data_IF_957858751689
#
_entry.id   IF_957858751689
#
_cell.length_a   1.000
_cell.length_b   1.000
_cell.length_c   1.000
_cell.angle_alpha   90.00
_cell.angle_beta   90.00
_cell.angle_gamma   90.00
#
_symmetry.space_group_name_H-M   'P 1'
#
loop_
_entity.id
_entity.type
_entity.pdbx_description
1 polymer ?
#
# COMPACT_ATOMS: atom_id res chain seq x y z
N UNK A 1 17.89 -6.58 4.66
CA UNK A 1 16.74 -5.80 4.51
C UNK A 1 15.80 -6.84 3.46
N UNK A 2 14.76 -7.32 3.35
CA UNK A 2 14.17 -7.86 2.50
C UNK A 2 12.89 -6.78 2.39
N UNK A 3 12.57 -5.94 1.42
CA UNK A 3 11.73 -5.58 0.76
C UNK A 3 10.37 -6.21 -0.01
N UNK A 4 9.54 -6.21 0.21
CA UNK A 4 8.27 -6.86 -0.55
C UNK A 4 6.94 -5.94 -0.64
N UNK A 5 6.07 -6.53 -1.82
CA UNK A 5 5.06 -6.11 -2.10
C UNK A 5 3.80 -7.35 -1.20
N UNK A 6 2.52 -7.48 -2.14
CA UNK A 6 1.61 -8.84 -1.93
C UNK A 6 0.69 -8.62 -0.61
N UNK A 7 1.54 -8.67 0.37
CA UNK A 7 0.26 -9.03 1.52
C UNK A 7 -0.29 -7.32 2.16
N UNK A 8 -1.58 -6.84 1.74
CA UNK A 8 -2.15 -5.74 2.30
C UNK A 8 -1.96 -5.30 4.29
N UNK A 9 -1.85 -4.29 3.88
CA UNK A 9 -1.29 -3.50 5.50
C UNK A 9 -2.04 -2.49 5.26
N UNK A 10 -2.24 -1.91 6.87
CA UNK A 10 -3.33 -1.11 6.80
C UNK A 10 -2.71 0.35 6.88
N UNK A 11 -1.62 0.61 7.28
CA UNK A 11 -0.47 1.28 7.78
C UNK A 11 0.25 2.26 6.88
N UNK A 12 -0.09 1.32 5.28
CA UNK A 12 0.83 1.42 3.99
C UNK A 12 2.24 0.82 4.41
N UNK A 13 2.75 0.48 5.09
CA UNK A 13 4.02 0.04 5.15
C UNK A 13 4.27 -0.92 6.86
N UNK A 14 4.69 -1.88 7.00
CA UNK A 14 4.75 -2.78 8.14
C UNK A 14 6.21 -3.63 8.07
N UNK A 15 7.03 -3.20 9.16
CA UNK A 15 7.94 -4.31 9.33
C UNK A 15 7.71 -5.51 10.29
N UNK A 16 8.46 -6.41 9.86
CA UNK A 16 8.02 -7.97 10.22
C UNK A 16 9.64 -8.83 10.97
N UNK A 17 9.54 -9.52 11.74
CA UNK A 17 10.52 -10.42 12.47
C UNK A 17 11.90 -9.69 12.80
N UNK A 18 11.93 -8.47 13.80
CA UNK A 18 12.74 -7.90 14.24
C UNK A 18 13.58 -7.05 13.16
N UNK A 19 12.69 -6.39 12.64
CA UNK A 19 12.55 -5.38 10.97
C UNK A 19 13.74 -5.44 9.54
N UNK A 20 13.67 -6.98 10.17
CA UNK A 20 14.71 -7.87 8.63
C UNK A 20 13.68 -7.60 7.41
N UNK A 21 12.44 -7.81 7.53
CA UNK A 21 11.79 -7.57 6.07
C UNK A 21 10.73 -6.65 6.40
N UNK A 22 10.78 -5.81 5.60
CA UNK A 22 9.91 -4.81 5.10
C UNK A 22 8.01 -5.12 4.27
N UNK A 23 7.41 -4.82 4.50
CA UNK A 23 6.08 -4.57 3.89
C UNK A 23 5.53 -3.34 3.37
N UNK A 24 5.81 -3.20 1.89
CA UNK A 24 5.39 -2.30 1.00
C UNK A 24 3.93 -1.93 0.61
N UNK A 25 3.16 -1.11 0.67
CA UNK A 25 2.19 -0.96 0.01
C UNK A 25 0.98 -0.14 -0.71
N UNK A 26 1.24 0.27 -2.16
CA UNK A 26 1.17 1.22 -2.76
C UNK A 26 -0.36 1.31 -3.17
N UNK A 27 -1.31 0.72 -2.44
CA UNK A 27 -2.82 0.97 -3.74
C UNK A 27 -3.66 1.47 -2.48
N UNK A 28 -3.63 2.77 -2.08
CA UNK A 28 -4.79 3.44 -0.97
C UNK A 28 -5.88 2.91 -1.41
N UNK A 29 -7.09 2.51 -0.23
CA UNK A 29 -8.38 2.12 0.05
C UNK A 29 -8.57 0.98 -0.78
N UNK A 30 -7.62 -0.11 -1.26
CA UNK A 30 -8.01 -1.22 -1.76
C UNK A 30 -8.94 -1.48 -2.28
N UNK A 31 -9.06 -1.91 -3.15
CA UNK A 31 -10.60 -2.19 -4.15
C UNK A 31 -11.77 -1.16 -3.87
N UNK A 32 -11.57 -0.41 -3.26
CA UNK A 32 -12.91 0.18 -2.61
C UNK A 32 -13.38 0.32 -1.23
N UNK A 33 -12.34 -0.76 -0.55
CA UNK A 33 -13.12 -1.48 0.81
C UNK A 33 -12.19 -1.54 1.91
N UNK A 34 -11.17 -1.73 1.24
CA UNK A 34 -10.27 -2.01 2.99
C UNK A 34 -9.76 -1.26 3.92
N UNK A 35 -10.24 0.47 3.07
CA UNK A 35 -9.95 1.37 4.38
C UNK A 35 -8.38 1.86 4.44
N UNK A 36 -7.65 0.90 3.80
CA UNK A 36 -5.81 1.19 3.97
C UNK A 36 -5.07 2.67 3.50
N UNK A 37 -4.41 3.27 4.19
CA UNK A 37 -3.23 4.46 3.30
C UNK A 37 -2.53 3.06 2.86
N UNK A 38 -1.60 4.09 1.74
CA UNK A 38 -0.71 3.82 0.94
C UNK A 38 0.77 4.55 1.34
N UNK A 39 1.76 3.88 0.95
CA UNK A 39 2.70 3.89 1.43
C UNK A 39 4.43 4.23 -0.57
N UNK A 40 4.88 4.90 -0.37
CA UNK A 40 6.51 4.71 -1.04
C UNK A 40 7.14 4.99 -0.02
N UNK A 41 8.16 4.14 -0.39
CA UNK A 41 9.66 3.52 0.60
C UNK A 41 10.71 4.57 -0.92
N UNK A 42 11.29 5.46 -0.27
CA UNK A 42 12.21 6.10 -1.08
C UNK A 42 13.81 5.09 -0.26
N UNK A 43 14.71 5.43 -1.41
CA UNK A 43 16.17 4.92 -0.92
C UNK A 43 16.92 6.27 -1.43
N UNK A 44 17.85 6.86 -0.91
CA UNK A 44 19.00 7.78 -1.50
C UNK A 44 20.39 7.33 -1.91
N UNK A 45 20.89 8.08 -1.97
CA UNK A 45 22.41 7.50 -2.78
C UNK A 45 22.89 6.45 -2.02
N UNK A 46 22.68 7.46 -0.12
CA UNK A 46 23.22 6.64 0.71
C UNK A 46 22.44 5.17 1.20
N UNK A 47 21.78 4.79 0.70
CA UNK A 47 20.59 3.75 1.35
C UNK A 47 19.64 4.36 2.55
N UNK A 48 19.85 5.46 2.99
CA UNK A 48 18.89 6.08 4.20
C UNK A 48 17.66 5.80 3.26
N UNK A 49 16.51 5.16 4.27
CA UNK A 49 14.96 5.30 4.03
C UNK A 49 14.05 6.62 4.36
N UNK A 50 13.25 6.91 3.59
CA UNK A 50 12.35 7.49 3.73
C UNK A 50 10.96 6.88 3.68
N UNK A 51 9.48 7.19 3.65
CA UNK A 51 8.20 6.79 3.59
C UNK A 51 7.19 7.94 3.51
N UNK A 52 7.08 8.20 2.54
CA UNK A 52 5.76 8.65 1.62
C UNK A 52 4.67 8.25 1.97
N UNK A 53 3.48 8.25 3.26
CA UNK A 53 2.67 8.15 3.11
C UNK A 53 1.10 8.90 2.36
N UNK A 54 0.47 7.98 2.09
CA UNK A 54 -0.92 8.86 0.85
C UNK A 54 -2.36 8.22 1.10
N UNK A 55 -2.86 9.04 0.90
CA UNK A 55 -4.71 8.38 0.80
C UNK A 55 -5.18 8.38 -0.35
N UNK A 56 -5.72 7.77 -0.37
CA UNK A 56 -7.07 7.39 -1.84
C UNK A 56 -7.50 8.98 -2.09
N UNK A 57 -6.85 9.46 -3.79
CA UNK A 57 -7.46 10.09 -4.18
C UNK A 57 -8.63 10.59 -4.04
N UNK A 58 -9.74 12.25 -4.54
CA UNK A 58 -11.00 12.29 -4.56
C UNK A 58 -11.46 11.61 -5.70
N UNK A 59 -12.67 11.22 -5.43
CA UNK A 59 -13.38 10.41 -5.94
C UNK A 59 -13.45 10.92 -7.26
N UNK A 60 -14.10 12.43 -7.48
CA UNK A 60 -13.97 13.36 -8.84
C UNK A 60 -13.16 12.95 -9.67
N UNK A 61 -11.89 12.72 -9.37
CA UNK A 61 -10.49 12.47 -10.11
C UNK A 61 -10.43 11.05 -10.99
N UNK A 62 -11.68 9.71 -9.88
CA UNK A 62 -11.50 8.55 -10.45
C UNK A 62 -12.81 8.64 -11.63
N UNK A 63 -12.01 7.66 -12.61
CA UNK A 63 -13.39 7.40 -14.05
C UNK A 63 -13.90 6.38 -13.45
N UNK A 64 -15.40 6.52 -13.44
CA UNK A 64 -16.04 4.86 -13.04
C UNK A 64 -15.78 3.88 -13.12
N UNK A 65 -15.93 3.10 -12.01
CA UNK A 65 -15.52 1.42 -12.28
C UNK A 65 -15.84 0.83 -13.11
N UNK A 66 -15.63 -0.08 -13.55
CA UNK A 66 -16.74 -0.77 -14.81
C UNK A 66 -17.59 -1.55 -13.50
N UNK A 67 -18.52 -1.79 -13.50
CA UNK A 67 -19.71 -3.04 -12.88
C UNK A 67 -18.74 -4.22 -13.30
N UNK A 68 -17.58 -4.96 -12.50
CA UNK A 68 -17.57 -6.39 -12.18
C UNK A 68 -17.79 -6.77 -10.79
N UNK A 69 -17.86 -8.01 -10.65
CA UNK A 69 -18.19 -8.37 -9.59
C UNK A 69 -17.09 -8.84 -8.82
N UNK A 70 -17.10 -8.14 -7.43
CA UNK A 70 -15.65 -8.31 -6.79
C UNK A 70 -15.17 -9.88 -6.51
N UNK A 71 -14.01 -9.71 -6.69
CA UNK A 71 -13.84 -11.44 -6.26
C UNK A 71 -13.47 -11.22 -4.59
N UNK A 72 -13.61 -12.66 -4.09
CA UNK A 72 -13.89 -13.00 -2.61
C UNK A 72 -12.39 -13.10 -2.08
N UNK A 73 -11.37 -13.36 -3.08
CA UNK A 73 -10.02 -13.08 -2.18
C UNK A 73 -9.32 -11.93 -1.80
N UNK A 74 -8.37 -11.75 -0.63
CA UNK A 74 -7.87 -10.68 0.41
C UNK A 74 -8.89 -10.54 1.55
N UNK A 75 -9.88 -11.15 1.72
CA UNK A 75 -10.55 -11.40 3.20
C UNK A 75 -9.61 -12.24 4.01
#
# INVERSE_FOLDING_TARGET
MICRAHQLVMEGYKWHFGETVLTVWSAPNYCYRCGNVAAILELDEQLNKDFTIFEAAPQENRGAPAKKPQPDYFL
#
